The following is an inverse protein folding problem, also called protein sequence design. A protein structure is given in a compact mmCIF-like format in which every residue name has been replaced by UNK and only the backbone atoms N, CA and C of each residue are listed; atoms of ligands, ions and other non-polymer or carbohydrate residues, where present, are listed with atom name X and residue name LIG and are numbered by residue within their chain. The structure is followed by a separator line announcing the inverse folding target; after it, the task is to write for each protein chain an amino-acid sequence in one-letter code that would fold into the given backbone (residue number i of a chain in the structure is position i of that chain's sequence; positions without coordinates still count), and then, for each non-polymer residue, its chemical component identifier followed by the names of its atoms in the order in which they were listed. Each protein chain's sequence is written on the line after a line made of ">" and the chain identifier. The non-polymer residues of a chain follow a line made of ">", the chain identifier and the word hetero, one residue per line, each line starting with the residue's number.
data_IF_656572000752
#
_entry.id   IF_656572000752
#
_cell.length_a   1.000
_cell.length_b   1.000
_cell.length_c   1.000
_cell.angle_alpha   90.00
_cell.angle_beta   90.00
_cell.angle_gamma   90.00
#
_symmetry.space_group_name_H-M   'P 1'
#
loop_
_entity.id
_entity.type
_entity.pdbx_description
1 polymer ?
#
# COMPACT_ATOMS: atom_id res chain seq x y z
N UNK A 1 3.70 14.65 20.42
CA UNK A 1 2.80 14.40 19.93
C UNK A 1 3.16 13.35 18.78
N UNK A 2 3.61 11.94 18.70
CA UNK A 2 3.39 10.86 17.68
C UNK A 2 2.42 11.09 16.77
N UNK A 3 2.86 11.48 15.75
CA UNK A 3 1.95 11.79 14.94
C UNK A 3 1.80 10.86 13.94
N UNK A 4 0.25 10.62 13.99
CA UNK A 4 -0.73 9.38 13.29
C UNK A 4 0.33 8.73 12.19
N UNK A 5 1.35 9.58 11.35
CA UNK A 5 2.19 9.35 10.14
C UNK A 5 2.88 8.16 10.74
N UNK A 6 3.65 8.30 11.90
CA UNK A 6 4.79 7.73 12.52
C UNK A 6 4.36 6.12 13.06
N UNK A 7 3.08 5.89 13.32
CA UNK A 7 2.96 4.58 14.01
C UNK A 7 2.32 3.89 12.35
N UNK A 8 1.37 4.38 11.52
CA UNK A 8 0.76 3.90 10.21
C UNK A 8 2.09 3.23 9.35
N UNK A 9 2.69 4.54 9.01
CA UNK A 9 4.18 4.02 8.57
C UNK A 9 4.91 2.95 9.00
N UNK A 10 5.42 2.94 10.06
CA UNK A 10 5.48 1.86 10.98
C UNK A 10 4.91 0.45 10.82
N UNK A 11 3.93 0.43 10.72
CA UNK A 11 2.68 -0.68 10.77
C UNK A 11 2.81 -0.93 8.91
N UNK A 12 2.95 -0.43 8.47
CA UNK A 12 3.39 -0.69 7.19
C UNK A 12 4.72 -1.32 6.63
N UNK A 13 5.85 -0.46 7.40
CA UNK A 13 7.01 -1.19 7.01
C UNK A 13 6.97 -2.76 7.65
N UNK A 14 6.52 -2.52 8.78
CA UNK A 14 6.39 -4.18 9.48
C UNK A 14 5.78 -5.06 8.18
N UNK A 15 4.73 -4.59 8.26
CA UNK A 15 3.77 -5.65 7.16
C UNK A 15 4.79 -5.68 5.72
N UNK A 16 5.15 -4.51 5.20
CA UNK A 16 5.76 -5.03 4.10
C UNK A 16 7.33 -5.93 4.55
N UNK A 17 8.09 -5.83 5.60
CA UNK A 17 9.16 -6.36 5.82
C UNK A 17 8.79 -8.10 5.42
N UNK A 18 7.64 -8.44 6.65
CA UNK A 18 7.27 -9.53 6.53
C UNK A 18 6.46 -10.57 5.35
N UNK A 19 5.77 -9.67 4.74
CA UNK A 19 5.74 -9.87 3.15
C UNK A 19 6.55 -10.47 2.35
N UNK A 20 7.48 -9.10 2.28
CA UNK A 20 8.63 -9.85 1.78
C UNK A 20 9.78 -10.80 2.03
N UNK A 21 9.21 -10.95 3.29
CA UNK A 21 10.48 -11.97 3.75
C UNK A 21 11.90 -11.24 3.77
N UNK A 22 12.16 -10.01 4.06
CA UNK A 22 13.66 -9.22 4.01
C UNK A 22 13.58 -9.28 2.34
N UNK A 23 13.04 -9.25 1.56
CA UNK A 23 13.25 -9.11 -0.02
C UNK A 23 13.22 -7.61 -0.09
N UNK A 24 13.91 -6.84 -0.82
CA UNK A 24 13.92 -5.64 -1.16
C UNK A 24 13.16 -5.44 -2.31
N UNK A 25 12.29 -3.85 -2.01
CA UNK A 25 11.41 -3.18 -2.55
C UNK A 25 12.49 -2.84 -4.05
N UNK A 26 12.16 -2.86 -5.26
CA UNK A 26 12.53 -2.71 -6.43
C UNK A 26 12.06 -0.66 -6.51
N UNK A 27 13.08 0.20 -7.04
CA UNK A 27 12.32 1.61 -7.06
C UNK A 27 12.93 1.75 -8.83
N UNK A 28 12.52 0.36 -9.54
CA UNK A 28 12.73 1.10 -11.16
C UNK A 28 11.76 1.18 -11.92
N UNK A 29 10.45 1.42 -11.37
CA UNK A 29 9.04 1.98 -11.70
C UNK A 29 8.45 0.93 -12.10
N UNK A 30 8.90 -0.63 -12.12
CA UNK A 30 8.20 -1.36 -12.43
C UNK A 30 7.82 -2.40 -11.13
N UNK A 31 6.19 -2.88 -10.96
CA UNK A 31 5.96 -3.77 -10.20
C UNK A 31 6.36 -5.80 -10.56
N UNK A 32 6.36 -6.18 -9.22
CA UNK A 32 6.70 -7.45 -10.25
C UNK A 32 5.96 -8.46 -11.04
N UNK A 33 5.99 -8.93 -11.87
CA UNK A 33 5.18 -9.93 -12.22
C UNK A 33 4.06 -10.88 -11.95
N UNK A 34 4.08 -11.07 -10.30
CA UNK A 34 3.99 -12.10 -9.35
C UNK A 34 2.82 -11.28 -8.64
N UNK A 35 2.75 -9.67 -9.10
CA UNK A 35 1.57 -8.73 -7.77
C UNK A 35 0.06 -9.40 -8.47
N UNK A 36 -0.56 -9.31 -7.74
CA UNK A 36 -2.03 -9.87 -8.10
C UNK A 36 -2.95 -8.68 -8.75
N UNK A 37 -3.13 -8.67 -9.94
CA UNK A 37 -3.80 -7.84 -10.72
C UNK A 37 -5.20 -7.68 -10.54
N UNK A 38 -5.51 -8.56 -9.43
CA UNK A 38 -7.46 -8.65 -8.66
C UNK A 38 -7.05 -7.25 -7.76
N UNK A 39 -6.05 -6.54 -7.60
CA UNK A 39 -5.38 -5.95 -6.19
C UNK A 39 -5.66 -4.52 -7.13
N UNK A 40 -6.75 -3.77 -7.18
CA UNK A 40 -6.80 -2.44 -8.02
C UNK A 40 -5.49 -1.43 -6.99
N UNK A 41 -4.97 -0.96 -7.82
CA UNK A 41 -4.13 0.48 -7.61
C UNK A 41 -4.74 1.61 -8.10
N UNK A 42 -4.41 2.61 -7.32
CA UNK A 42 -4.65 3.82 -7.47
C UNK A 42 -4.08 4.36 -8.74
N UNK A 43 -4.58 5.47 -9.47
CA UNK A 43 -3.93 6.03 -10.58
C UNK A 43 -2.94 6.79 -10.22
N UNK A 44 -1.67 6.36 -10.90
CA UNK A 44 -0.65 7.38 -10.14
C UNK A 44 1.05 6.77 -10.95
N UNK A 45 1.98 7.28 -10.74
CA UNK A 45 3.03 7.11 -11.32
C UNK A 45 4.24 5.65 -10.36
N UNK A 46 4.21 4.48 -10.64
CA UNK A 46 4.89 3.23 -10.03
C UNK A 46 5.98 4.04 -9.94
N UNK A 47 6.60 3.89 -8.71
CA UNK A 47 7.87 4.17 -8.21
C UNK A 47 8.62 3.16 -8.74
N UNK A 48 7.88 1.75 -7.77
CA UNK A 48 8.13 0.12 -8.05
C UNK A 48 7.44 -0.60 -6.63
N UNK A 49 8.15 -1.41 -6.75
CA UNK A 49 7.74 -2.98 -5.94
C UNK A 49 8.51 -3.84 -5.82
N UNK A 50 8.47 -4.92 -4.40
CA UNK A 50 8.50 -6.08 -4.08
C UNK A 50 7.66 -7.59 -4.08
N UNK A 51 8.23 -8.32 -4.29
CA UNK A 51 7.57 -9.93 -4.21
C UNK A 51 8.24 -10.86 -3.22
N UNK A 52 7.42 -10.54 -2.34
CA UNK A 52 8.66 -12.35 -1.46
C UNK A 52 8.44 -12.97 -1.74
N UNK A 53 9.39 -14.40 -1.14
CA UNK A 53 9.52 -15.17 -1.89
C UNK A 53 8.04 -16.31 -2.00
N UNK A 54 7.67 -17.25 -3.18
CA UNK A 54 6.60 -17.75 -3.66
C UNK A 54 5.10 -17.09 -3.49
N UNK A 55 5.05 -15.95 -3.64
CA UNK A 55 4.22 -15.10 -2.89
C UNK A 55 3.41 -14.97 -1.65
N UNK A 56 4.14 -15.06 -0.85
CA UNK A 56 3.81 -15.00 0.68
C UNK A 56 3.04 -13.28 1.04
N UNK A 57 3.41 -12.44 0.08
CA UNK A 57 3.43 -11.02 -0.19
C UNK A 57 4.04 -10.51 -0.93
N UNK A 58 3.50 -8.98 -1.67
CA UNK A 58 4.08 -8.56 -2.34
C UNK A 58 3.77 -6.63 -2.11
N UNK A 59 4.13 -6.05 -2.09
CA UNK A 59 4.51 -4.45 -2.37
C UNK A 59 4.10 -3.23 -3.54
N UNK A 60 3.98 -2.67 -3.78
CA UNK A 60 3.69 -1.63 -4.65
C UNK A 60 4.08 -0.01 -4.04
N UNK A 61 4.57 0.43 -4.66
CA UNK A 61 4.78 2.00 -4.08
C UNK A 61 4.16 2.90 -5.78
N UNK A 62 3.19 3.67 -5.60
CA UNK A 62 2.80 4.56 -6.19
C UNK A 62 2.82 6.02 -6.12
N UNK A 63 3.37 6.77 -6.88
CA UNK A 63 3.48 8.23 -6.74
C UNK A 63 2.28 8.57 -6.49
N UNK A 64 1.51 9.48 -6.04
CA UNK A 64 0.17 9.96 -6.18
C UNK A 64 -0.07 11.34 -6.24
N UNK A 65 -0.56 12.23 -6.81
CA UNK A 65 -1.10 13.47 -6.71
C UNK A 65 -1.23 14.23 -5.07
N UNK A 66 -1.58 13.68 -4.17
CA UNK A 66 -2.52 14.33 -3.10
C UNK A 66 -2.49 12.78 -2.23
N UNK A 67 -3.00 12.89 -0.99
CA UNK A 67 -3.50 12.15 0.16
C UNK A 67 -4.62 11.64 0.08
N UNK A 68 -5.66 12.95 -0.77
CA UNK A 68 -6.81 12.84 -1.20
C UNK A 68 -7.12 11.20 -2.07
N UNK A 69 -6.29 10.35 -2.68
CA UNK A 69 -6.11 9.67 -3.27
C UNK A 69 -6.28 8.06 -2.58
N UNK A 70 -6.27 8.18 -1.17
CA UNK A 70 -6.56 7.34 -0.25
C UNK A 70 -7.77 6.62 -0.43
N UNK A 71 -9.07 7.47 0.08
CA UNK A 71 -10.56 7.69 -0.62
C UNK A 71 -10.46 6.95 -2.00
N UNK A 72 -9.88 7.52 -2.82
CA UNK A 72 -10.02 6.80 -4.04
C UNK A 72 -9.38 5.47 -4.13
N UNK A 73 -8.26 5.01 -3.09
CA UNK A 73 -7.95 3.67 -3.54
C UNK A 73 -9.27 2.65 -2.79
N UNK A 74 -9.32 3.34 -1.67
CA UNK A 74 -10.50 2.60 -0.81
C UNK A 74 -11.78 2.33 -1.62
N UNK A 75 -12.88 3.33 -2.58
CA UNK A 75 -13.66 3.33 -3.19
C UNK A 75 -13.32 2.13 -3.86
N UNK A 76 -12.26 2.13 -4.98
CA UNK A 76 -11.47 1.24 -5.83
C UNK A 76 -11.59 -0.14 -5.06
N UNK A 77 -10.90 -0.96 -4.33
CA UNK A 77 -10.76 -1.56 -3.17
C UNK A 77 -12.28 -2.15 -2.96
N UNK A 78 -13.00 -1.39 -1.89
CA UNK A 78 -14.24 -1.97 -1.54
C UNK A 78 -15.42 -2.05 -2.75
N UNK A 79 -15.29 -1.51 -4.11
CA UNK A 79 -16.02 -2.09 -5.42
C UNK A 79 -14.92 -3.67 -5.93
N UNK A 80 -14.08 -3.60 -5.50
CA UNK A 80 -13.51 -4.96 -5.87
C UNK A 80 -13.99 -6.13 -5.37
N UNK A 81 -14.49 -5.49 -3.96
CA UNK A 81 -15.07 -6.78 -2.97
C UNK A 81 -14.36 -6.23 -1.32
N UNK A 82 -12.85 -5.86 -1.40
CA UNK A 82 -12.31 -5.31 -0.34
C UNK A 82 -13.06 -5.11 0.94
N UNK A 83 -12.95 -5.40 2.10
CA UNK A 83 -13.99 -4.90 3.04
C UNK A 83 -12.61 -3.68 3.78
N UNK A 84 -13.09 -2.66 4.05
CA UNK A 84 -12.11 -1.64 4.83
C UNK A 84 -12.21 -2.08 6.27
N UNK A 85 -11.10 -1.92 7.26
CA UNK A 85 -10.88 -1.55 8.55
C UNK A 85 -9.55 -1.16 8.95
N UNK A 86 -9.99 -0.24 10.24
CA UNK A 86 -9.19 0.65 10.80
C UNK A 86 -8.65 1.43 10.08
N UNK A 87 -9.42 1.94 9.49
CA UNK A 87 -9.04 3.13 8.14
C UNK A 87 -9.18 4.37 9.31
N UNK A 88 -8.00 5.06 9.00
CA UNK A 88 -7.78 6.68 9.74
C UNK A 88 -7.05 7.37 8.29
N UNK A 89 -7.78 8.72 7.72
CA UNK A 89 -7.28 9.30 7.18
C UNK A 89 -7.26 10.93 7.40
N UNK A 90 -6.15 11.78 7.36
CA UNK A 90 -5.98 12.99 7.53
C UNK A 90 -5.43 13.64 6.41
N UNK A 91 -5.82 14.69 6.50
CA UNK A 91 -5.56 15.81 5.14
C UNK A 91 -4.43 15.42 4.40
N UNK A 92 -3.24 15.15 5.16
CA UNK A 92 -1.91 14.60 4.82
C UNK A 92 -1.39 13.22 4.98
N UNK A 93 -2.02 12.46 5.11
CA UNK A 93 -1.79 11.05 5.08
C UNK A 93 -3.16 9.88 5.57
N UNK A 94 -2.99 8.92 4.62
CA UNK A 94 -4.25 7.90 5.15
C UNK A 94 -3.65 6.45 5.50
N UNK A 95 -4.47 6.34 6.21
CA UNK A 95 -3.67 4.42 6.54
C UNK A 95 -5.17 3.53 6.59
N UNK A 96 -5.15 2.31 5.55
CA UNK A 96 -6.49 1.61 6.28
C UNK A 96 -5.88 0.23 5.26
N UNK A 97 -6.46 -1.12 6.53
CA UNK A 97 -6.22 -2.25 5.72
C UNK A 97 -7.84 -2.45 5.25
N UNK A 98 -7.54 -3.55 3.98
CA UNK A 98 -8.57 -3.64 3.29
C UNK A 98 -8.46 -5.14 2.89
N UNK A 99 -9.54 -6.36 3.53
CA UNK A 99 -9.57 -7.78 3.67
C UNK A 99 -10.69 -7.98 2.65
N UNK A 100 -9.83 -8.62 1.18
CA UNK A 100 -10.69 -9.28 0.47
C UNK A 100 -10.73 -11.08 0.69
N UNK A 101 -11.58 -11.89 -0.32
CA UNK A 101 -11.76 -13.32 -0.32
C UNK A 101 -10.26 -14.11 -0.32
N UNK A 102 -8.90 -13.70 -0.99
CA UNK A 102 -8.14 -14.14 -1.05
C UNK A 102 -6.77 -13.26 -0.85
N UNK A 103 -6.91 -12.13 -0.56
CA UNK A 103 -6.10 -11.30 -0.09
C UNK A 103 -6.20 -10.28 0.89
N UNK A 104 -5.17 -10.11 1.81
CA UNK A 104 -5.04 -8.90 2.84
C UNK A 104 -4.59 -7.36 2.19
N UNK A 105 -4.80 -5.89 1.79
CA UNK A 105 -3.88 -5.29 1.33
C UNK A 105 -3.76 -3.79 2.46
N UNK A 106 -2.65 -3.46 3.03
CA UNK A 106 -2.72 -2.92 3.63
C UNK A 106 -2.46 -1.40 3.19
N UNK A 107 -3.18 -0.58 2.68
CA UNK A 107 -2.69 0.46 2.07
C UNK A 107 -1.94 2.00 2.84
N UNK A 108 -1.01 2.31 2.89
CA UNK A 108 -0.69 3.79 3.17
C UNK A 108 -0.57 4.67 2.37
N UNK A 109 -0.89 5.89 2.28
CA UNK A 109 -0.84 7.11 1.78
C UNK A 109 -0.26 8.30 2.61
N UNK A 110 0.93 8.57 2.47
CA UNK A 110 2.03 9.45 3.38
C UNK A 110 2.96 10.76 2.27
N UNK A 111 2.93 11.61 2.58
CA UNK A 111 4.05 12.74 1.82
C UNK A 111 5.60 12.47 2.44
N UNK A 112 6.22 11.93 1.59
CA UNK A 112 7.49 11.39 1.70
C UNK A 112 7.99 12.95 2.04
N UNK A 113 9.90 12.32 2.70
CA UNK A 113 10.67 13.86 3.13
C UNK A 113 10.58 14.84 1.75
N UNK A 114 10.57 14.55 0.44
CA UNK A 114 10.92 15.28 -0.62
C UNK A 114 9.18 16.08 -1.49
N UNK A 115 8.20 16.03 -0.25
CA UNK A 115 7.18 16.21 -0.40
C UNK A 115 6.29 16.26 -1.07
N UNK A 116 6.95 14.40 -1.57
CA UNK A 116 6.18 13.42 -2.83
C UNK A 116 4.76 12.75 -2.05
N UNK A 117 3.92 12.82 -2.72
CA UNK A 117 2.40 11.57 -1.78
C UNK A 117 3.12 10.21 -2.48
N UNK A 118 3.25 9.49 -1.54
CA UNK A 118 3.29 7.95 -1.93
C UNK A 118 2.01 6.89 -1.05
N UNK A 119 1.88 6.58 -2.23
CA UNK A 119 0.83 5.44 -1.70
C UNK A 119 1.59 3.65 -1.61
N UNK A 120 1.61 3.35 -0.56
CA UNK A 120 2.23 2.14 -0.53
C UNK A 120 1.07 1.09 -0.24
N UNK A 121 0.97 0.30 -1.10
CA UNK A 121 0.00 -1.42 -0.70
C UNK A 121 0.66 -2.67 -0.83
N UNK A 122 0.52 -2.89 0.67
CA UNK A 122 1.13 -3.92 1.00
C UNK A 122 -0.28 -4.86 0.96
N UNK A 123 0.20 -6.21 0.29
CA UNK A 123 -0.51 -7.21 -0.33
C UNK A 123 -0.44 -8.68 0.15
N UNK A 124 -0.68 -9.27 1.16
CA UNK A 124 -0.61 -10.44 1.69
C UNK A 124 -1.38 -11.24 1.21
N UNK A 125 -1.51 -13.22 1.13
CA UNK A 125 -2.44 -13.61 1.49
C UNK A 125 -3.44 -13.81 2.53
N UNK A 126 -4.64 -14.23 2.59
CA UNK A 126 -5.28 -14.36 3.66
C UNK A 126 -5.11 -15.87 4.20
#
# INVERSE_FOLDING_TARGET
>A
MESLKGTAQKAVEDAAGEALNGAGITTDGTLPASFPADVPLVEGTTRGGGAGPDGTGWVAQIAVSGADQFAVAQQQLEAAGYTASGVDADADSGFGTFTGATYRVVLTVSTDGDGQVLATYVVTPV
#
